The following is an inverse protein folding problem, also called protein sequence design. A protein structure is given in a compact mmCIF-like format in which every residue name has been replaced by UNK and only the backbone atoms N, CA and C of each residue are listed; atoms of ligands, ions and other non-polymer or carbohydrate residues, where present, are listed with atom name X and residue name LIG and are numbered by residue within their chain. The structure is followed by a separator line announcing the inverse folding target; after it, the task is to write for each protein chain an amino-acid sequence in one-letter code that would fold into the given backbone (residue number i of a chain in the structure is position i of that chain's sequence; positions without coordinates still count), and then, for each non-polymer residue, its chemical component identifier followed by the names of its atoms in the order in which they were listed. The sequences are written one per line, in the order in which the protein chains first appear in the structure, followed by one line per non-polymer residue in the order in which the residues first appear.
data_IF_195878647691
#
_entry.id   IF_195878647691
#
_cell.length_a   1.000
_cell.length_b   1.000
_cell.length_c   1.000
_cell.angle_alpha   90.00
_cell.angle_beta   90.00
_cell.angle_gamma   90.00
#
_symmetry.space_group_name_H-M   'P 1'
#
loop_
_entity.id
_entity.type
_entity.pdbx_description
1 polymer ?
#
# COMPACT_ATOMS: atom_id res chain seq x y z
N UNK A 1 24.36 -51.16 31.89
CA UNK A 1 24.45 -49.71 31.34
C UNK A 1 23.53 -48.66 32.30
N UNK A 2 24.27 -47.96 32.78
CA UNK A 2 23.52 -46.89 33.03
C UNK A 2 23.05 -45.66 33.01
N UNK A 3 22.12 -44.49 32.68
CA UNK A 3 21.60 -43.35 32.23
C UNK A 3 20.57 -43.39 32.08
N UNK A 4 19.29 -42.91 33.15
CA UNK A 4 19.18 -41.77 33.40
C UNK A 4 18.51 -40.37 33.04
N UNK A 5 17.38 -40.36 33.41
CA UNK A 5 16.84 -38.75 33.31
C UNK A 5 16.66 -37.47 32.30
N UNK A 6 16.06 -36.98 32.10
CA UNK A 6 15.32 -35.97 33.06
C UNK A 6 13.98 -35.48 31.75
N UNK A 7 12.84 -35.44 32.61
CA UNK A 7 11.77 -34.68 32.24
C UNK A 7 12.50 -32.69 32.56
N UNK A 8 12.19 -31.87 31.79
CA UNK A 8 12.55 -30.37 32.07
C UNK A 8 11.31 -30.09 31.43
N UNK A 9 10.07 -30.08 32.36
CA UNK A 9 9.33 -28.40 32.40
C UNK A 9 9.94 -27.22 31.58
N UNK A 10 9.59 -26.58 30.69
CA UNK A 10 9.23 -25.55 30.22
C UNK A 10 8.45 -24.95 30.46
N UNK A 11 7.66 -23.80 30.98
CA UNK A 11 7.18 -22.96 31.32
C UNK A 11 7.04 -21.64 30.52
N UNK A 12 5.81 -21.81 29.88
CA UNK A 12 5.62 -20.44 28.33
C UNK A 12 5.84 -19.02 29.26
N UNK A 13 7.00 -18.27 28.58
CA UNK A 13 7.05 -17.19 29.07
C UNK A 13 6.26 -16.37 27.47
N UNK A 14 4.85 -16.29 28.06
CA UNK A 14 4.00 -15.13 26.58
C UNK A 14 4.70 -13.56 27.44
N UNK A 15 5.39 -13.12 27.08
CA UNK A 15 5.24 -11.19 26.49
C UNK A 15 6.22 -11.10 25.93
N UNK A 16 6.04 -10.15 25.61
CA UNK A 16 7.16 -9.95 24.32
C UNK A 16 7.82 -10.74 23.03
N UNK A 17 6.72 -9.93 22.23
CA UNK A 17 6.97 -10.40 20.79
C UNK A 17 7.89 -9.33 20.10
N UNK A 18 9.19 -9.43 20.37
CA UNK A 18 10.13 -8.80 19.16
C UNK A 18 10.10 -9.46 18.08
N UNK A 19 9.78 -9.00 17.33
CA UNK A 19 9.94 -9.34 15.92
C UNK A 19 11.72 -9.82 15.51
N UNK A 20 12.41 -10.56 15.74
CA UNK A 20 13.34 -10.38 15.44
C UNK A 20 14.04 -10.78 13.58
N UNK A 21 13.82 -9.53 12.37
CA UNK A 21 14.08 -9.77 11.36
C UNK A 21 15.70 -10.30 11.17
N UNK A 22 15.84 -11.59 11.21
CA UNK A 22 16.87 -12.49 11.10
C UNK A 22 17.05 -12.59 9.51
N UNK A 23 17.70 -12.07 8.82
CA UNK A 23 18.71 -12.52 7.93
C UNK A 23 17.86 -12.11 6.83
N UNK A 24 17.32 -11.98 5.76
CA UNK A 24 17.01 -12.08 4.52
C UNK A 24 17.96 -11.59 3.23
N UNK A 25 18.61 -13.19 2.67
CA UNK A 25 20.10 -13.05 1.80
C UNK A 25 19.20 -13.04 0.31
N UNK A 26 19.30 -11.73 -0.02
CA UNK A 26 19.90 -11.58 -1.56
C UNK A 26 18.18 -11.62 -2.99
N UNK A 27 16.86 -11.46 -2.16
CA UNK A 27 15.67 -11.35 -2.46
C UNK A 27 16.08 -9.95 -3.58
N UNK A 28 15.34 -9.31 -4.61
CA UNK A 28 15.29 -8.09 -5.06
C UNK A 28 13.66 -7.39 -4.35
N UNK A 29 14.11 -6.60 -3.83
CA UNK A 29 12.78 -5.65 -2.66
C UNK A 29 12.17 -4.72 -3.82
N UNK A 30 11.39 -5.03 -4.08
CA UNK A 30 10.11 -3.93 -4.51
C UNK A 30 9.20 -3.00 -3.71
N UNK A 31 9.70 -1.71 -4.30
CA UNK A 31 8.96 -0.69 -3.12
C UNK A 31 8.52 0.33 -3.93
N UNK A 32 6.73 0.19 -3.46
CA UNK A 32 6.05 0.98 -4.40
C UNK A 32 6.27 2.10 -3.96
N UNK A 33 5.64 3.32 -4.28
CA UNK A 33 5.74 4.77 -3.28
C UNK A 33 6.98 4.79 -2.46
N UNK A 34 7.94 4.81 -2.72
CA UNK A 34 8.89 5.42 -1.81
C UNK A 34 9.83 7.07 -2.15
N UNK A 35 9.73 8.16 -1.48
CA UNK A 35 10.67 8.62 -1.21
C UNK A 35 11.83 8.25 -0.51
N UNK A 36 13.47 7.80 -1.26
CA UNK A 36 14.73 7.59 -0.06
C UNK A 36 15.46 9.03 -0.79
N UNK A 37 15.43 9.56 0.04
CA UNK A 37 16.08 10.87 0.18
C UNK A 37 17.63 10.87 0.59
N UNK A 38 18.25 10.72 -0.71
CA UNK A 38 19.63 11.07 -0.56
C UNK A 38 20.55 10.21 0.27
N UNK A 39 20.88 8.76 -0.45
CA UNK A 39 22.24 7.65 0.04
C UNK A 39 22.30 6.41 -1.54
N UNK A 40 24.05 6.50 -1.55
CA UNK A 40 24.36 5.68 -2.19
C UNK A 40 24.10 4.69 -1.79
N UNK A 41 23.75 4.00 -3.50
CA UNK A 41 22.86 2.43 -3.52
C UNK A 41 24.61 1.26 -3.29
N UNK A 42 24.06 0.24 -2.23
CA UNK A 42 24.68 -0.87 -2.36
C UNK A 42 23.23 -2.01 -2.15
N UNK A 43 23.44 -2.71 -2.90
CA UNK A 43 21.81 -3.84 -3.70
C UNK A 43 22.28 -4.94 -2.24
N UNK A 44 22.14 -4.69 -0.77
CA UNK A 44 22.69 -5.63 -0.08
C UNK A 44 22.02 -5.32 1.51
N UNK A 45 20.22 -5.11 1.77
CA UNK A 45 20.13 -4.95 2.78
C UNK A 45 18.80 -3.89 2.69
N UNK A 46 17.70 -4.13 2.45
CA UNK A 46 17.10 -3.04 3.65
C UNK A 46 17.25 -3.05 5.14
N UNK A 47 17.87 -2.16 4.97
CA UNK A 47 18.54 -1.24 6.67
C UNK A 47 17.27 -0.71 6.96
N UNK A 48 16.75 -1.86 7.77
CA UNK A 48 15.57 -1.03 8.99
C UNK A 48 14.75 0.32 8.97
N UNK A 49 13.64 0.42 8.33
CA UNK A 49 12.97 1.36 9.03
C UNK A 49 12.97 2.21 9.89
N UNK A 50 13.53 3.43 10.41
CA UNK A 50 14.23 3.61 11.20
C UNK A 50 13.23 3.95 12.65
N UNK A 51 11.91 4.04 12.22
CA UNK A 51 10.85 4.54 12.84
C UNK A 51 10.07 3.02 13.72
N UNK A 52 9.69 2.70 14.73
CA UNK A 52 8.89 1.92 15.38
C UNK A 52 7.69 1.68 14.87
N UNK A 53 7.74 0.50 14.03
CA UNK A 53 6.44 -0.02 13.91
C UNK A 53 4.98 -0.22 14.71
N UNK A 54 4.37 0.51 14.66
CA UNK A 54 3.09 0.41 15.62
C UNK A 54 1.85 -0.77 14.98
N UNK A 55 1.31 -1.28 15.61
CA UNK A 55 -0.15 -2.10 15.08
C UNK A 55 -1.59 -0.80 15.01
N UNK A 56 -1.67 0.03 15.76
CA UNK A 56 -2.72 0.49 15.93
C UNK A 56 -2.06 2.50 16.20
N UNK A 57 -3.62 3.17 15.15
CA UNK A 57 -3.35 4.57 15.45
C UNK A 57 -3.49 5.80 17.11
N UNK A 58 -4.04 4.80 17.79
CA UNK A 58 -3.92 4.72 19.43
C UNK A 58 -5.40 5.19 19.88
N UNK A 59 -6.52 4.97 18.84
CA UNK A 59 -8.04 5.28 19.20
C UNK A 59 -8.58 3.50 18.56
N UNK A 60 -8.90 3.29 19.63
CA UNK A 60 -9.75 1.92 19.50
C UNK A 60 -11.05 2.17 18.16
N UNK A 61 -11.36 2.94 18.66
CA UNK A 61 -12.56 2.80 17.45
C UNK A 61 -12.32 3.45 15.91
N UNK A 62 -11.03 3.99 16.11
CA UNK A 62 -10.42 4.31 14.92
C UNK A 62 -9.98 3.11 14.13
N UNK A 63 -9.17 2.01 14.85
CA UNK A 63 -8.60 0.95 14.78
C UNK A 63 -9.72 0.27 14.13
N UNK A 64 -10.62 0.31 14.94
CA UNK A 64 -11.78 -1.09 14.51
C UNK A 64 -12.32 -0.47 13.47
N UNK A 65 -12.65 0.95 12.57
CA UNK A 65 -12.80 1.28 11.60
C UNK A 65 -11.97 0.80 10.57
N UNK A 66 -11.23 1.13 10.69
CA UNK A 66 -9.68 0.68 9.69
C UNK A 66 -9.51 -0.57 9.60
N UNK A 67 -9.57 -1.27 10.28
CA UNK A 67 -9.57 -2.78 10.76
C UNK A 67 -10.58 -3.82 9.34
N UNK A 68 -11.67 -2.75 9.42
CA UNK A 68 -12.72 -3.13 8.35
C UNK A 68 -12.55 -3.02 7.03
N UNK A 69 -12.08 -1.36 7.21
CA UNK A 69 -11.81 -0.98 5.60
C UNK A 69 -10.63 -1.60 5.63
N UNK A 70 -9.65 -2.06 5.84
CA UNK A 70 -8.39 -2.94 5.32
C UNK A 70 -8.71 -4.67 4.94
N UNK A 71 -9.49 -4.86 5.60
CA UNK A 71 -10.05 -6.29 5.69
C UNK A 71 -11.67 -6.35 3.77
N UNK A 72 -12.09 -4.88 3.57
CA UNK A 72 -12.70 -4.89 2.18
C UNK A 72 -11.54 -4.64 1.73
N UNK A 73 -10.37 -3.66 1.50
CA UNK A 73 -9.89 -3.61 0.15
C UNK A 73 -8.61 -4.46 0.00
N UNK A 74 -8.43 -5.67 1.34
CA UNK A 74 -8.34 -7.05 0.84
C UNK A 74 -9.09 -8.01 -0.21
N UNK A 75 -10.85 -8.21 0.18
CA UNK A 75 -11.09 -8.72 -0.17
C UNK A 75 -11.63 -7.87 -1.59
N UNK A 76 -11.37 -6.40 -2.20
CA UNK A 76 -11.21 -5.67 -3.37
C UNK A 76 -10.52 -6.17 -4.47
N UNK A 77 -9.14 -6.74 -4.15
CA UNK A 77 -7.87 -6.68 -4.64
C UNK A 77 -7.71 -8.26 -4.66
N UNK A 78 -7.91 -8.75 -3.54
CA UNK A 78 -7.71 -10.53 -3.73
C UNK A 78 -6.57 -10.73 -3.17
N UNK A 79 -5.54 -9.53 -2.02
CA UNK A 79 -4.67 -9.52 -1.50
C UNK A 79 -5.00 -9.30 -0.21
N UNK A 80 -3.44 -10.41 0.42
CA UNK A 80 -3.71 -10.06 2.11
C UNK A 80 -2.22 -9.64 2.44
N UNK A 81 -1.99 -7.81 2.39
CA UNK A 81 -0.56 -7.82 3.12
C UNK A 81 -1.08 -7.43 4.58
N UNK A 82 0.46 -7.58 5.07
CA UNK A 82 0.65 -7.03 6.35
C UNK A 82 -0.10 -5.30 6.33
N UNK A 83 -0.56 -4.73 7.25
CA UNK A 83 -0.05 -4.01 7.90
C UNK A 83 0.08 -2.98 8.61
N UNK A 84 0.90 -2.16 9.10
CA UNK A 84 1.72 -1.03 10.25
C UNK A 84 1.84 0.28 10.31
N UNK A 85 1.53 1.17 10.87
CA UNK A 85 1.52 2.71 11.17
C UNK A 85 3.62 2.25 10.83
N UNK A 86 4.07 3.51 10.62
CA UNK A 86 5.25 4.24 11.28
C UNK A 86 5.42 5.94 11.74
N UNK A 87 6.18 6.08 12.14
CA UNK A 87 6.69 7.22 12.23
C UNK A 87 7.10 7.89 11.32
N UNK A 88 6.23 8.92 10.36
CA UNK A 88 7.14 9.21 9.21
C UNK A 88 7.72 11.40 9.31
N UNK A 89 8.00 11.55 10.65
CA UNK A 89 8.77 12.66 10.96
C UNK A 89 9.77 13.29 9.69
N UNK A 90 10.24 12.27 8.92
CA UNK A 90 11.43 13.31 7.91
C UNK A 90 10.63 13.22 6.57
N UNK A 91 8.99 13.19 6.55
CA UNK A 91 8.18 13.63 4.99
C UNK A 91 7.08 12.92 5.73
N UNK A 92 5.98 13.15 5.35
CA UNK A 92 4.28 12.21 5.69
C UNK A 92 4.15 11.37 4.25
N UNK A 93 4.52 9.80 4.50
CA UNK A 93 3.87 9.09 3.36
C UNK A 93 3.23 7.88 3.60
N UNK A 94 3.22 7.17 2.67
CA UNK A 94 3.00 5.42 2.65
C UNK A 94 3.65 4.69 1.52
N UNK A 95 3.32 3.91 1.55
CA UNK A 95 4.31 2.36 0.82
C UNK A 95 4.26 1.45 1.13
N UNK A 96 4.16 0.62 0.00
CA UNK A 96 3.79 -1.00 -0.34
C UNK A 96 5.18 -1.56 -0.61
N UNK A 97 5.42 -2.58 -0.01
CA UNK A 97 6.76 -3.36 -0.16
C UNK A 97 6.43 -4.93 -0.34
N UNK A 98 7.14 -5.97 -1.43
CA UNK A 98 6.90 -6.83 -1.24
C UNK A 98 7.54 -8.15 -0.68
N UNK A 99 8.28 -7.23 0.62
CA UNK A 99 8.44 -8.06 1.93
C UNK A 99 7.52 -8.98 2.48
N UNK A 100 7.70 -10.21 2.16
CA UNK A 100 6.66 -10.64 3.38
C UNK A 100 7.12 -10.23 5.14
N UNK A 101 5.88 -10.15 5.92
CA UNK A 101 6.09 -10.20 7.00
C UNK A 101 6.09 -11.37 7.97
N UNK A 102 5.98 -11.70 8.89
CA UNK A 102 5.55 -13.10 10.26
C UNK A 102 4.50 -13.73 9.68
N UNK A 103 3.26 -12.83 9.19
CA UNK A 103 1.78 -13.38 9.51
C UNK A 103 1.67 -14.60 8.26
N UNK A 104 1.50 -15.80 8.64
CA UNK A 104 1.14 -16.56 7.78
C UNK A 104 -0.03 -16.64 6.71
N UNK A 105 0.37 -16.65 5.47
CA UNK A 105 -0.41 -16.71 4.24
C UNK A 105 -0.77 -14.91 4.00
N UNK A 106 0.38 -14.24 4.67
CA UNK A 106 0.46 -12.36 3.89
C UNK A 106 1.51 -12.51 2.77
N UNK A 107 0.98 -11.48 2.12
CA UNK A 107 2.28 -11.52 0.92
C UNK A 107 1.90 -9.43 0.96
N UNK A 108 3.46 -9.25 0.95
CA UNK A 108 3.99 -7.92 1.13
C UNK A 108 3.38 -7.13 2.75
N UNK A 109 4.02 -5.96 2.60
CA UNK A 109 3.48 -4.79 3.53
C UNK A 109 3.37 -3.53 3.12
N UNK A 110 2.17 -3.06 3.56
CA UNK A 110 1.92 -1.65 3.49
C UNK A 110 2.33 -1.01 4.74
N UNK A 111 2.84 0.03 4.60
CA UNK A 111 3.04 1.03 5.64
C UNK A 111 2.56 2.46 5.74
N UNK A 112 1.43 2.83 6.55
CA UNK A 112 1.18 4.29 6.76
C UNK A 112 1.70 5.13 7.82
N UNK A 113 2.22 6.42 7.63
CA UNK A 113 2.58 7.25 8.19
C UNK A 113 1.84 7.70 9.12
N UNK A 114 2.12 8.35 10.43
CA UNK A 114 0.91 8.42 11.46
C UNK A 114 0.66 10.02 11.25
N UNK A 115 1.65 10.68 10.50
CA UNK A 115 1.34 12.30 10.59
C UNK A 115 0.45 11.81 9.27
N UNK A 116 0.83 11.78 7.92
CA UNK A 116 -0.14 11.42 6.70
C UNK A 116 -1.51 11.32 6.97
N UNK A 117 -2.12 10.13 7.89
CA UNK A 117 -2.89 9.39 8.66
C UNK A 117 -3.53 10.56 9.07
N UNK A 118 -2.98 10.79 10.02
CA UNK A 118 -3.68 11.96 10.82
C UNK A 118 -3.97 13.45 9.99
N UNK A 119 -3.15 14.17 8.90
CA UNK A 119 -3.59 15.07 8.29
C UNK A 119 -4.91 14.84 7.14
N UNK A 120 -4.94 13.46 6.64
CA UNK A 120 -5.79 13.01 5.65
C UNK A 120 -7.14 12.89 6.44
N UNK A 121 -7.31 12.50 7.37
CA UNK A 121 -8.63 12.71 8.38
C UNK A 121 -8.75 14.05 8.92
N UNK A 122 -7.80 14.84 9.47
CA UNK A 122 -7.98 16.01 10.24
C UNK A 122 -8.63 17.52 8.46
N UNK A 123 -7.77 16.88 7.70
CA UNK A 123 -7.96 17.74 6.25
C UNK A 123 -9.59 17.61 5.11
N UNK A 124 -9.81 16.56 5.33
CA UNK A 124 -10.92 16.08 4.70
C UNK A 124 -12.30 15.18 5.56
N UNK A 125 -13.14 16.34 5.41
CA UNK A 125 -14.42 16.12 6.21
C UNK A 125 -14.95 14.81 5.66
N UNK A 126 -14.43 13.97 4.65
CA UNK A 126 -14.83 12.81 3.86
C UNK A 126 -15.16 11.38 4.51
N UNK A 127 -15.33 11.93 6.30
CA UNK A 127 -15.02 10.24 6.33
C UNK A 127 -14.04 9.15 6.57
N UNK A 128 -13.20 9.61 5.89
CA UNK A 128 -11.73 8.87 6.15
C UNK A 128 -11.64 8.64 4.55
N UNK A 129 -12.27 8.99 3.57
CA UNK A 129 -12.28 8.55 2.19
C UNK A 129 -10.49 9.09 1.72
N UNK A 130 -10.41 10.30 2.00
CA UNK A 130 -8.94 10.04 1.53
C UNK A 130 -7.91 9.22 1.77
N UNK A 131 -8.38 8.72 3.17
CA UNK A 131 -6.88 7.33 3.48
C UNK A 131 -7.40 6.19 2.63
N UNK A 132 -8.64 5.84 2.82
CA UNK A 132 -8.96 5.05 2.04
C UNK A 132 -8.40 4.59 0.62
N UNK A 133 -8.38 5.61 0.22
CA UNK A 133 -8.01 6.17 -1.14
C UNK A 133 -6.24 6.22 -1.06
N UNK A 134 -5.64 7.04 -0.27
CA UNK A 134 -3.72 5.95 -0.39
C UNK A 134 -4.01 5.24 -0.15
N UNK A 135 -4.55 4.27 0.80
CA UNK A 135 -4.55 2.98 0.85
C UNK A 135 -4.86 2.17 0.36
N UNK A 136 -5.94 2.79 -0.76
CA UNK A 136 -6.17 1.65 -1.71
C UNK A 136 -5.22 1.67 -3.17
N UNK A 137 -4.50 2.66 -3.16
CA UNK A 137 -3.52 3.16 -4.36
C UNK A 137 -1.97 2.00 -3.70
N UNK A 138 -1.79 1.98 -2.35
CA UNK A 138 -0.74 0.94 -2.00
C UNK A 138 -1.21 -0.42 -1.89
N UNK A 139 -2.31 -0.67 -1.58
CA UNK A 139 -3.11 -2.08 -1.80
C UNK A 139 -2.87 -2.71 -3.34
N UNK A 140 -3.29 -1.29 -4.38
CA UNK A 140 -2.92 -1.66 -5.78
C UNK A 140 -1.08 -2.39 -6.14
N UNK A 141 -0.32 -1.87 -5.60
CA UNK A 141 0.89 -2.11 -5.70
C UNK A 141 1.10 -3.81 -5.05
N UNK A 142 0.63 -3.87 -3.97
CA UNK A 142 0.92 -5.21 -3.69
C UNK A 142 -0.10 -6.10 -4.66
N UNK A 143 -0.69 -6.05 -5.32
CA UNK A 143 -1.23 -6.58 -6.12
C UNK A 143 -0.61 -6.70 -7.53
N UNK A 144 0.21 -5.41 -7.65
CA UNK A 144 1.00 -5.69 -8.54
C UNK A 144 2.53 -6.77 -8.36
N UNK A 145 2.92 -6.36 -7.25
CA UNK A 145 4.00 -7.41 -7.06
C UNK A 145 3.40 -8.74 -6.99
N UNK A 146 2.46 -9.22 -5.84
CA UNK A 146 1.85 -10.61 -5.83
C UNK A 146 1.16 -10.94 -7.48
N UNK A 147 0.99 -10.35 -8.56
CA UNK A 147 0.90 -11.22 -9.81
C UNK A 147 2.58 -10.64 -10.68
N UNK A 148 3.23 -10.75 -10.85
CA UNK A 148 4.83 -10.53 -11.32
C UNK A 148 4.29 -8.97 -11.79
N UNK A 149 3.92 -7.85 -12.54
CA UNK A 149 3.34 -7.34 -13.31
C UNK A 149 4.04 -5.90 -12.68
N UNK A 150 4.28 -5.67 -11.26
CA UNK A 150 5.36 -4.48 -11.27
C UNK A 150 6.52 -4.13 -12.35
N UNK A 151 7.03 -5.25 -12.51
CA UNK A 151 8.60 -5.37 -13.42
C UNK A 151 7.91 -5.08 -15.31
N UNK A 152 6.61 -4.99 -15.54
CA UNK A 152 6.45 -4.97 -16.89
C UNK A 152 5.75 -3.88 -17.02
N UNK A 153 5.28 -3.00 -15.59
CA UNK A 153 5.05 -1.96 -15.71
C UNK A 153 6.12 -0.70 -15.41
N UNK A 154 7.20 -1.12 -14.89
CA UNK A 154 8.55 -0.22 -14.68
C UNK A 154 8.98 -0.15 -15.54
N UNK A 155 9.14 -1.43 -16.86
CA UNK A 155 9.89 -1.09 -17.67
C UNK A 155 11.58 -1.46 -17.40
N UNK A 156 12.25 -1.20 -18.47
CA UNK A 156 13.93 -1.27 -18.69
C UNK A 156 14.40 -0.16 -18.35
N UNK A 157 13.89 1.28 -18.61
CA UNK A 157 14.47 2.46 -18.21
C UNK A 157 14.02 2.68 -16.88
N UNK A 158 13.82 1.64 -16.30
CA UNK A 158 13.13 2.30 -14.55
C UNK A 158 12.40 2.87 -14.05
N UNK A 159 11.74 3.44 -14.52
CA UNK A 159 10.47 4.24 -14.45
C UNK A 159 9.18 3.63 -13.94
N UNK A 160 9.09 4.08 -12.80
CA UNK A 160 7.53 4.09 -11.88
C UNK A 160 6.74 4.11 -12.66
N UNK A 161 6.79 5.56 -13.24
CA UNK A 161 5.07 6.07 -13.71
C UNK A 161 4.18 5.31 -13.82
N UNK A 162 4.22 3.96 -15.46
CA UNK A 162 3.10 3.40 -15.38
C UNK A 162 2.85 2.42 -14.36
N UNK A 163 3.67 2.18 -13.38
CA UNK A 163 3.21 1.33 -12.36
C UNK A 163 2.12 2.26 -11.52
N UNK A 164 2.60 3.36 -10.72
CA UNK A 164 1.79 4.39 -9.81
C UNK A 164 0.27 5.02 -10.55
N UNK A 165 0.60 5.11 -12.18
CA UNK A 165 -0.99 4.98 -12.48
C UNK A 165 -1.17 4.16 -12.72
N UNK A 166 -1.22 3.12 -12.58
CA UNK A 166 -1.88 2.12 -12.79
C UNK A 166 -2.23 1.55 -11.64
N UNK A 167 -1.63 2.19 -10.27
CA UNK A 167 -1.99 1.64 -8.78
C UNK A 167 -3.22 3.09 -8.45
N UNK A 168 -2.87 3.80 -9.19
CA UNK A 168 -4.18 4.92 -9.18
C UNK A 168 -5.61 4.57 -10.07
N UNK A 169 -5.32 4.00 -10.96
CA UNK A 169 -6.48 3.55 -11.78
C UNK A 169 -7.02 1.86 -10.78
N UNK A 170 -5.95 1.24 -9.94
CA UNK A 170 -7.21 0.32 -9.31
C UNK A 170 -7.87 0.64 -7.92
N UNK A 171 -6.93 2.10 -7.46
CA UNK A 171 -7.55 2.95 -6.38
C UNK A 171 -8.71 3.79 -6.37
N UNK A 172 -8.84 3.91 -8.27
CA UNK A 172 -9.83 4.42 -8.77
C UNK A 172 -11.17 3.41 -8.67
N UNK A 173 -10.96 2.38 -9.48
CA UNK A 173 -11.73 1.51 -9.11
C UNK A 173 -12.12 0.88 -7.46
N UNK A 174 -11.28 1.16 -6.53
CA UNK A 174 -12.25 0.68 -5.18
C UNK A 174 -13.18 2.05 -4.86
N UNK A 175 -12.54 2.88 -5.33
CA UNK A 175 -13.71 4.13 -5.29
C UNK A 175 -15.32 4.12 -5.58
N UNK A 176 -14.67 3.45 -7.22
CA UNK A 176 -16.21 2.87 -7.91
C UNK A 176 -16.86 2.15 -6.88
N UNK A 177 -16.18 0.79 -6.76
CA UNK A 177 -16.83 -0.16 -5.91
C UNK A 177 -17.96 0.51 -4.60
N UNK A 178 -17.02 1.51 -4.11
CA UNK A 178 -17.79 2.14 -2.53
C UNK A 178 -19.18 2.77 -2.91
N UNK A 179 -18.90 3.69 -4.20
CA UNK A 179 -19.83 4.39 -4.53
C UNK A 179 -21.20 3.44 -5.43
N UNK A 180 -21.11 2.45 -5.65
CA UNK A 180 -21.95 1.19 -5.69
C UNK A 180 -22.89 0.87 -4.77
N UNK A 181 -21.90 0.21 -3.88
CA UNK A 181 -22.33 0.38 -2.10
C UNK A 181 -23.07 0.78 -1.27
N UNK A 182 -22.62 2.65 -1.76
CA UNK A 182 -23.15 3.61 -1.01
C UNK A 182 -23.20 4.51 -1.85
N UNK A 183 -24.75 4.19 -2.21
CA UNK A 183 -24.98 5.43 -3.39
C UNK A 183 -24.71 6.63 -3.08
N UNK A 184 -24.85 7.02 -1.65
CA UNK A 184 -25.10 9.04 -1.45
C UNK A 184 -23.79 8.65 -0.80
N UNK A 185 -22.67 7.95 -1.08
CA UNK A 185 -21.37 8.62 -0.42
C UNK A 185 -20.66 9.87 -1.18
N UNK A 186 -20.56 11.00 -0.42
CA UNK A 186 -19.68 11.66 -1.72
C UNK A 186 -18.25 11.61 -1.65
N UNK A 187 -18.11 11.56 -2.73
CA UNK A 187 -16.67 11.40 -3.24
C UNK A 187 -15.59 12.21 -3.92
N UNK A 188 -16.20 13.71 -3.47
CA UNK A 188 -16.11 14.91 -4.34
C UNK A 188 -14.71 15.37 -3.62
N UNK A 189 -14.13 15.29 -1.51
CA UNK A 189 -13.53 15.13 -1.19
C UNK A 189 -12.09 14.37 -1.36
N UNK A 190 -12.56 13.14 -1.33
CA UNK A 190 -11.87 12.16 -1.98
C UNK A 190 -10.72 12.51 -3.32
N UNK A 191 -12.06 12.81 -4.53
CA UNK A 191 -10.77 13.13 -5.53
C UNK A 191 -10.20 14.83 -5.27
N UNK A 192 -10.58 15.38 -4.81
CA UNK A 192 -9.86 16.60 -4.29
C UNK A 192 -8.42 16.16 -3.88
N UNK A 193 -8.49 14.98 -2.88
CA UNK A 193 -7.40 14.86 -1.68
C UNK A 193 -6.39 14.05 -3.46
N UNK A 194 -7.12 13.20 -4.60
CA UNK A 194 -6.30 12.77 -5.20
C UNK A 194 -5.24 14.08 -5.88
N UNK A 195 -6.12 14.96 -6.30
CA UNK A 195 -6.40 16.20 -6.98
C UNK A 195 -4.71 17.03 -5.83
N UNK A 196 -4.50 17.39 -4.92
CA UNK A 196 -4.03 17.76 -3.97
C UNK A 196 -2.77 17.11 -3.33
N UNK A 197 -3.19 16.13 -3.20
CA UNK A 197 -1.87 15.17 -2.69
C UNK A 197 -0.65 14.65 -3.45
N UNK A 198 -1.27 14.85 -4.98
CA UNK A 198 0.09 14.73 -5.93
C UNK A 198 0.37 15.93 -6.27
N UNK A 199 0.08 17.17 -5.48
CA UNK A 199 0.58 18.83 -5.37
C UNK A 199 1.73 18.39 -4.34
N UNK A 200 1.37 18.02 -3.21
CA UNK A 200 2.13 18.23 -1.90
C UNK A 200 2.81 17.53 -1.54
N UNK A 201 3.31 15.60 -2.03
CA UNK A 201 3.79 14.84 -1.28
C UNK A 201 4.16 14.14 -2.39
N UNK A 202 5.06 13.96 -3.42
CA UNK A 202 5.11 13.13 -4.14
C UNK A 202 6.54 13.87 -4.96
N UNK A 203 7.28 14.46 -4.26
CA UNK A 203 8.06 15.21 -4.42
C UNK A 203 9.78 14.60 -5.74
N UNK A 204 8.89 14.19 -6.65
CA UNK A 204 9.55 13.89 -7.97
C UNK A 204 8.56 13.49 -9.17
N UNK A 205 8.43 14.41 -9.82
CA UNK A 205 6.95 14.15 -11.07
C UNK A 205 7.89 13.11 -11.51
N UNK A 206 8.40 12.63 -11.68
CA UNK A 206 8.71 11.44 -12.90
C UNK A 206 8.91 10.26 -12.61
N UNK A 207 8.47 10.02 -11.01
CA UNK A 207 7.68 8.62 -10.42
C UNK A 207 6.49 8.70 -10.55
N UNK A 208 5.64 9.34 -10.60
CA UNK A 208 3.92 9.27 -10.51
C UNK A 208 3.06 9.75 -11.47
N UNK A 209 3.67 10.40 -12.23
CA UNK A 209 3.21 11.12 -13.26
C UNK A 209 2.34 12.20 -13.33
N UNK A 210 1.69 13.28 -14.27
CA UNK A 210 1.60 14.51 -13.56
C UNK A 210 0.08 14.43 -13.00
N UNK A 211 -0.35 15.27 -12.36
CA UNK A 211 -2.03 15.49 -12.07
C UNK A 211 -3.21 14.79 -12.57
N UNK A 212 -3.14 15.46 -14.37
CA UNK A 212 -3.74 14.93 -15.37
C UNK A 212 -3.67 13.31 -15.46
N UNK A 213 -2.60 12.81 -15.71
CA UNK A 213 -2.35 11.24 -15.81
C UNK A 213 -2.98 10.48 -14.57
N UNK A 214 -3.17 11.09 -13.18
CA UNK A 214 -3.13 10.53 -11.95
C UNK A 214 -4.53 10.35 -12.39
N UNK A 215 -5.79 11.43 -12.30
CA UNK A 215 -6.79 11.63 -12.02
C UNK A 215 -7.72 10.98 -13.58
N UNK A 216 -6.69 11.04 -14.86
CA UNK A 216 -7.40 9.95 -15.91
C UNK A 216 -7.61 8.69 -15.81
N UNK A 217 -6.27 8.15 -14.74
CA UNK A 217 -5.85 6.72 -14.74
C UNK A 217 -7.09 6.19 -13.25
N UNK A 218 -7.45 7.22 -12.42
CA UNK A 218 -8.77 6.49 -11.41
C UNK A 218 -9.94 6.99 -11.75
N UNK A 219 -10.25 8.06 -12.87
CA UNK A 219 -11.36 7.83 -13.27
C UNK A 219 -11.83 6.71 -14.30
N UNK A 220 -10.77 6.53 -14.86
CA UNK A 220 -11.06 5.24 -15.65
C UNK A 220 -11.37 4.03 -14.68
N UNK A 221 -10.43 3.45 -13.99
CA UNK A 221 -10.84 2.74 -12.93
C UNK A 221 -12.37 2.63 -12.23
N UNK A 222 -12.85 3.86 -11.79
CA UNK A 222 -13.43 3.92 -11.46
C UNK A 222 -15.33 3.61 -12.48
N UNK A 223 -14.76 4.01 -13.73
CA UNK A 223 -15.90 3.72 -14.74
C UNK A 223 -16.42 2.06 -14.48
N UNK A 224 -14.68 1.51 -14.61
CA UNK A 224 -14.74 0.22 -14.77
C UNK A 224 -15.66 -0.80 -13.36
N UNK A 225 -15.68 -0.28 -12.93
CA UNK A 225 -15.82 -0.99 -11.40
C UNK A 225 -17.63 -1.32 -11.35
N UNK A 226 -18.41 -0.35 -12.66
CA UNK A 226 -19.67 -1.05 -12.54
C UNK A 226 -19.68 -2.31 -13.50
N UNK A 227 -18.82 -2.93 -14.41
CA UNK A 227 -18.82 -3.68 -14.89
C UNK A 227 -17.88 -5.28 -15.17
N UNK A 228 -17.25 -4.87 -14.49
CA UNK A 228 -15.94 -4.95 -14.42
C UNK A 228 -15.57 -5.95 -12.57
N UNK A 229 -15.43 -7.12 -13.15
CA UNK A 229 -14.01 -7.46 -11.39
C UNK A 229 -13.23 -7.16 -11.76
N UNK A 230 -12.66 -7.55 -10.13
CA UNK A 230 -10.60 -7.54 -10.26
C UNK A 230 -9.55 -7.86 -11.01
N UNK A 231 -9.87 -9.10 -11.97
CA UNK A 231 -9.08 -9.54 -12.37
C UNK A 231 -9.50 -8.74 -13.76
N UNK A 232 -10.50 -8.69 -14.45
CA UNK A 232 -10.60 -7.43 -15.63
C UNK A 232 -10.14 -6.11 -15.44
N UNK A 233 -9.96 -5.60 -14.10
CA UNK A 233 -10.02 -4.56 -13.97
C UNK A 233 -8.54 -4.21 -14.52
N UNK A 234 -7.64 -5.42 -12.97
CA UNK A 234 -5.94 -5.55 -13.03
C UNK A 234 -4.96 -5.68 -14.66
N UNK A 235 -5.73 -6.79 -15.28
CA UNK A 235 -5.29 -6.75 -16.84
C UNK A 235 -5.64 -5.97 -18.08
N UNK A 236 -7.07 -5.33 -17.73
CA UNK A 236 -7.37 -4.37 -19.03
C UNK A 236 -7.28 -2.92 -18.51
N UNK A 237 -6.72 -2.76 -17.55
CA UNK A 237 -6.27 -1.42 -16.77
C UNK A 237 -4.73 -1.31 -16.83
N UNK A 238 -4.52 -2.19 -16.62
CA UNK A 238 -3.07 -2.30 -16.85
C UNK A 238 -2.10 -2.24 -18.54
N UNK A 239 -3.14 -2.95 -19.09
CA UNK A 239 -2.93 -2.84 -20.96
C UNK A 239 -3.26 -1.82 -21.52
N UNK A 240 -4.40 -0.59 -20.58
CA UNK A 240 -4.66 0.71 -21.26
C UNK A 240 -3.87 2.00 -20.39
N UNK A 241 -3.09 1.24 -19.45
CA UNK A 241 -2.05 2.35 -18.94
C UNK A 241 -0.92 1.89 -19.94
N UNK A 242 -0.38 0.94 -19.95
CA UNK A 242 0.54 1.14 -21.18
C UNK A 242 0.19 1.31 -22.64
N UNK A 243 -1.24 1.12 -22.81
CA UNK A 243 -1.27 1.83 -24.35
C UNK A 243 -1.54 3.33 -24.33
N UNK A 244 -2.04 3.84 -23.40
CA UNK A 244 -2.18 5.61 -22.85
C UNK A 244 -1.38 6.00 -22.84
N UNK A 245 0.13 5.67 -22.02
CA UNK A 245 1.03 6.46 -21.29
C UNK A 245 2.71 6.38 -21.73
N UNK A 246 2.46 4.82 -22.53
CA UNK A 246 4.10 4.76 -22.93
C UNK A 246 4.44 5.76 -23.92
N UNK A 247 5.60 5.90 -23.50
CA UNK A 247 6.42 6.97 -24.57
C UNK A 247 7.08 6.40 -25.13
#
# INVERSE_FOLDING_TARGET
MNRRSSLKFGIACILCGRANLSAYSGEVVHIGCALISGGNRTSTGIGVFPGELNQGSGDPQLDRKLGKALARLSSTFAVRPNFSFYDDKDGENALATDVEGDTPGTHGLVLMGRGLFSQLLQRFGDNGMAVLLVLAHEFGHIAQFQRKAYGTLVGADGKSKLAELHADLLAGYYLGRRKAELPNLSLREAGLSLFQIGDFQFNAIDHHGTPKERVASAEKGFAMARSRNFNDVFDEGRDWILQSFQA
#
